data_IF_576026856113
#
_entry.id   IF_576026856113
#
_cell.length_a   1.000
_cell.length_b   1.000
_cell.length_c   1.000
_cell.angle_alpha   90.00
_cell.angle_beta   90.00
_cell.angle_gamma   90.00
#
_symmetry.space_group_name_H-M   'P 1'
#
loop_
_entity.id
_entity.type
_entity.pdbx_description
1 polymer ?
#
# COMPACT_ATOMS: atom_id res chain seq x y z
N UNK A 1 21.50 -27.34 5.97
CA UNK A 1 20.34 -27.25 5.60
C UNK A 1 19.96 -27.36 7.05
N UNK A 2 19.56 -26.52 7.83
CA UNK A 2 18.66 -26.41 9.05
C UNK A 2 17.26 -26.56 8.91
N UNK A 3 16.64 -28.05 9.23
CA UNK A 3 15.42 -28.28 8.97
C UNK A 3 15.06 -27.47 10.73
N UNK A 4 14.46 -26.76 10.91
CA UNK A 4 13.83 -26.37 11.87
C UNK A 4 12.57 -26.88 12.19
N UNK A 5 12.49 -27.95 12.22
CA UNK A 5 10.83 -28.84 13.15
C UNK A 5 10.58 -27.87 13.69
N UNK A 6 9.55 -27.63 13.35
CA UNK A 6 8.11 -26.80 14.57
C UNK A 6 7.86 -28.09 15.62
N UNK A 7 8.49 -27.50 16.75
CA UNK A 7 8.13 -28.33 18.09
C UNK A 7 6.70 -28.70 18.64
N UNK A 8 5.72 -27.94 17.77
CA UNK A 8 4.76 -27.86 18.71
C UNK A 8 3.75 -28.30 17.36
N UNK A 9 3.69 -29.77 17.24
CA UNK A 9 2.29 -30.30 17.02
C UNK A 9 0.77 -29.94 18.01
N UNK A 10 0.30 -28.98 17.65
CA UNK A 10 -1.10 -28.93 18.33
C UNK A 10 -1.79 -29.83 17.81
N UNK A 11 -1.82 -31.09 18.33
CA UNK A 11 -3.06 -32.07 18.37
C UNK A 11 -4.38 -31.74 18.09
N UNK A 12 -4.52 -30.62 18.09
CA UNK A 12 -5.85 -29.87 17.41
C UNK A 12 -6.22 -30.27 15.65
N UNK A 13 -7.12 -30.69 15.70
CA UNK A 13 -8.29 -30.68 14.15
C UNK A 13 -7.58 -29.02 13.72
N UNK A 14 -7.63 -29.24 12.27
CA UNK A 14 -7.69 -28.10 11.77
C UNK A 14 -8.72 -26.97 11.54
N UNK A 15 -8.67 -25.62 12.40
CA UNK A 15 -10.25 -25.02 12.20
C UNK A 15 -11.08 -25.06 11.00
N UNK A 16 -12.17 -25.31 11.25
CA UNK A 16 -13.30 -25.23 10.16
C UNK A 16 -13.21 -23.74 8.82
N UNK A 17 -13.49 -23.83 7.96
CA UNK A 17 -13.17 -22.26 7.29
C UNK A 17 -14.09 -21.30 7.43
N UNK A 18 -15.24 -21.34 8.34
CA UNK A 18 -16.40 -21.02 8.86
C UNK A 18 -15.74 -20.26 9.92
N UNK A 19 -14.98 -20.95 10.69
CA UNK A 19 -14.74 -21.19 12.09
C UNK A 19 -13.75 -19.50 11.86
N UNK A 20 -12.61 -19.93 10.93
CA UNK A 20 -11.65 -18.79 10.79
C UNK A 20 -11.82 -17.66 9.92
N UNK A 21 -13.37 -17.83 8.66
CA UNK A 21 -14.11 -16.57 9.01
C UNK A 21 -15.01 -15.71 9.53
N UNK A 22 -15.33 -16.58 10.54
CA UNK A 22 -15.85 -15.75 11.80
C UNK A 22 -14.97 -15.36 12.60
N UNK A 23 -13.79 -15.72 12.54
CA UNK A 23 -12.43 -15.00 14.00
C UNK A 23 -11.69 -13.67 12.68
N UNK A 24 -12.03 -14.18 11.56
CA UNK A 24 -12.13 -12.71 10.66
C UNK A 24 -12.68 -11.49 10.79
N UNK A 25 -14.04 -11.84 10.64
CA UNK A 25 -14.92 -10.57 11.41
C UNK A 25 -15.17 -10.32 12.32
N UNK A 26 -14.51 -10.93 13.88
CA UNK A 26 -14.16 -10.48 14.86
C UNK A 26 -13.41 -9.43 15.13
N UNK A 27 -12.23 -9.37 14.10
CA UNK A 27 -11.01 -8.69 13.68
C UNK A 27 -11.35 -7.29 13.18
N UNK A 28 -11.83 -6.41 14.04
CA UNK A 28 -12.41 -5.09 13.67
C UNK A 28 -11.02 -4.21 12.65
N UNK A 29 -9.66 -4.78 13.83
CA UNK A 29 -8.61 -3.79 13.07
C UNK A 29 -8.23 -3.96 11.61
N UNK A 30 -8.07 -5.70 11.52
CA UNK A 30 -8.06 -5.91 10.38
C UNK A 30 -9.09 -5.72 9.09
N UNK A 31 -10.20 -5.49 9.72
CA UNK A 31 -11.08 -5.26 8.81
C UNK A 31 -11.03 -3.65 7.81
N UNK A 32 -10.49 -2.80 8.99
CA UNK A 32 -10.27 -1.29 8.35
C UNK A 32 -8.96 -1.96 7.71
N UNK A 33 -7.84 -2.37 7.55
CA UNK A 33 -6.98 -2.39 6.95
C UNK A 33 -7.35 -3.29 5.68
N UNK A 34 -8.15 -4.36 5.74
CA UNK A 34 -8.43 -4.89 4.29
C UNK A 34 -9.40 -3.60 3.52
N UNK A 35 -10.45 -2.65 3.95
CA UNK A 35 -10.59 -1.93 3.51
C UNK A 35 -10.20 -0.74 2.92
N UNK A 36 -9.15 -0.56 3.29
CA UNK A 36 -7.86 0.32 3.04
C UNK A 36 -7.13 0.09 2.28
N UNK A 37 -6.62 -1.51 2.13
CA UNK A 37 -5.84 -2.00 0.94
C UNK A 37 -6.82 -1.82 -0.51
N UNK A 38 -8.22 -2.05 -0.39
CA UNK A 38 -8.98 -2.08 -1.62
C UNK A 38 -9.06 -0.59 -1.76
N UNK A 39 -9.43 0.49 -1.18
CA UNK A 39 -9.27 1.59 -1.64
C UNK A 39 -7.52 2.30 -2.14
N UNK A 40 -6.23 1.51 -1.83
CA UNK A 40 -4.98 1.74 -1.94
C UNK A 40 -5.29 0.89 -3.36
N UNK A 41 -5.57 -0.11 -3.46
CA UNK A 41 -5.62 -0.84 -4.93
C UNK A 41 -5.97 -0.09 -6.02
N UNK A 42 -7.36 0.54 -5.72
CA UNK A 42 -7.83 1.37 -6.78
C UNK A 42 -6.98 2.62 -6.55
N UNK A 43 -6.66 3.13 -6.07
CA UNK A 43 -5.27 4.10 -6.12
C UNK A 43 -4.30 4.07 -7.28
N UNK A 44 -3.55 2.61 -6.91
CA UNK A 44 -2.78 1.81 -7.79
C UNK A 44 -3.44 1.86 -8.99
N UNK A 45 -4.30 1.26 -9.56
CA UNK A 45 -4.67 1.02 -10.71
C UNK A 45 -5.41 2.29 -11.81
N UNK A 46 -5.57 3.68 -11.04
CA UNK A 46 -5.69 4.43 -11.57
C UNK A 46 -4.47 5.10 -11.98
N UNK A 47 -3.55 4.75 -10.86
CA UNK A 47 -1.99 5.69 -10.83
C UNK A 47 -1.49 4.91 -12.12
N UNK A 48 -1.56 3.84 -12.56
CA UNK A 48 -0.62 2.50 -13.46
C UNK A 48 -1.51 2.73 -15.00
N UNK A 49 -2.73 2.84 -14.61
CA UNK A 49 -3.45 2.72 -16.04
C UNK A 49 -4.21 3.74 -16.52
N UNK A 50 -4.78 4.65 -15.66
CA UNK A 50 -5.13 6.31 -15.96
C UNK A 50 -3.83 6.86 -15.84
N UNK A 51 -2.58 6.71 -15.73
CA UNK A 51 -1.42 7.89 -16.42
C UNK A 51 -1.01 6.67 -17.91
N UNK A 52 -1.68 5.93 -18.48
CA UNK A 52 -1.98 5.56 -19.39
C UNK A 52 -2.41 6.29 -20.69
N UNK A 53 -3.95 6.96 -20.03
CA UNK A 53 -4.71 7.09 -20.62
C UNK A 53 -4.61 8.74 -20.46
N UNK A 54 -3.82 9.24 -19.58
CA UNK A 54 -3.43 10.53 -19.40
C UNK A 54 -2.28 10.96 -20.67
N UNK A 55 -1.50 9.98 -21.04
CA UNK A 55 0.00 10.13 -21.51
C UNK A 55 -0.62 10.52 -23.35
N UNK A 56 -1.69 9.10 -23.09
CA UNK A 56 -2.17 9.11 -25.01
C UNK A 56 -3.38 10.59 -25.06
N UNK A 57 -4.44 10.72 -24.36
CA UNK A 57 -5.37 11.65 -24.89
C UNK A 57 -4.77 13.09 -24.03
N UNK A 58 -3.86 13.34 -22.95
CA UNK A 58 -3.82 13.99 -22.83
C UNK A 58 -2.39 14.85 -23.11
N UNK A 59 -1.21 13.91 -23.01
CA UNK A 59 0.02 14.53 -23.66
C UNK A 59 0.16 14.25 -24.94
N UNK A 60 -0.70 13.61 -25.70
CA UNK A 60 -0.68 12.79 -26.97
C UNK A 60 0.73 12.07 -27.49
N UNK A 61 1.14 11.85 -26.01
CA UNK A 61 2.05 11.16 -26.74
C UNK A 61 2.21 9.79 -25.48
N UNK A 62 1.98 8.56 -26.19
CA UNK A 62 2.39 7.03 -25.48
C UNK A 62 3.42 7.22 -24.60
N UNK A 63 4.87 7.40 -25.02
CA UNK A 63 5.89 7.07 -24.76
C UNK A 63 6.24 7.86 -23.41
N UNK A 64 5.69 8.78 -23.16
CA UNK A 64 5.73 9.64 -21.86
C UNK A 64 4.85 8.65 -20.44
N UNK A 65 4.14 7.87 -21.11
CA UNK A 65 3.84 6.77 -20.11
C UNK A 65 4.71 6.15 -19.34
N UNK A 66 6.04 5.53 -19.67
CA UNK A 66 6.79 5.14 -19.32
C UNK A 66 7.95 5.81 -18.74
N UNK A 67 8.01 7.45 -18.93
CA UNK A 67 9.08 7.73 -18.23
C UNK A 67 8.22 8.13 -16.62
N UNK A 68 6.92 8.18 -17.17
CA UNK A 68 5.87 8.84 -15.66
C UNK A 68 5.91 7.30 -14.73
N UNK A 69 5.58 6.65 -15.01
CA UNK A 69 6.13 4.98 -14.19
C UNK A 69 7.23 5.11 -13.56
N UNK A 70 8.12 4.63 -14.32
CA UNK A 70 9.46 5.28 -13.59
C UNK A 70 9.99 5.81 -12.57
N UNK A 71 9.51 7.45 -12.72
CA UNK A 71 9.44 8.24 -12.03
C UNK A 71 8.92 7.93 -10.48
N UNK A 72 8.00 7.06 -10.30
CA UNK A 72 7.69 6.80 -8.82
C UNK A 72 8.33 5.74 -8.51
N UNK A 73 9.28 5.16 -9.12
CA UNK A 73 10.45 4.19 -8.48
C UNK A 73 11.25 4.68 -7.27
N UNK A 74 12.01 6.11 -7.55
CA UNK A 74 12.89 6.63 -6.90
C UNK A 74 12.52 7.35 -5.65
N UNK A 75 10.74 7.57 -5.44
CA UNK A 75 10.20 8.12 -4.31
C UNK A 75 9.56 7.02 -3.33
N UNK A 76 9.37 5.61 -4.32
CA UNK A 76 9.19 3.90 -3.55
C UNK A 76 10.44 3.55 -2.64
N UNK A 77 11.44 3.93 -3.35
CA UNK A 77 12.73 3.59 -2.84
C UNK A 77 13.25 3.94 -1.53
N UNK A 78 13.29 5.48 -1.75
CA UNK A 78 13.53 6.91 -0.77
C UNK A 78 12.70 6.10 0.58
N UNK A 79 10.93 6.01 0.11
CA UNK A 79 10.30 6.24 1.09
C UNK A 79 10.66 4.62 1.72
N UNK A 80 10.62 3.45 1.17
CA UNK A 80 11.39 2.06 1.52
C UNK A 80 12.57 1.85 3.05
N UNK A 81 13.62 3.09 1.84
CA UNK A 81 14.65 3.11 3.40
C UNK A 81 14.52 3.79 4.22
N UNK A 82 13.28 4.85 4.51
CA UNK A 82 13.15 5.66 5.56
C UNK A 82 11.83 5.09 6.39
N UNK A 83 11.29 3.82 6.00
CA UNK A 83 10.18 3.37 6.86
C UNK A 83 10.74 3.26 8.29
N UNK A 84 11.94 2.71 8.89
CA UNK A 84 11.95 2.25 10.36
C UNK A 84 12.30 3.97 10.88
N UNK A 85 12.51 4.69 10.25
CA UNK A 85 12.87 6.15 11.12
C UNK A 85 11.91 6.65 11.07
N UNK A 86 10.71 6.60 10.09
CA UNK A 86 8.97 6.94 10.31
C UNK A 86 8.40 6.38 11.63
N UNK A 87 8.22 5.16 10.91
CA UNK A 87 7.65 4.14 12.04
C UNK A 87 8.21 4.37 13.48
N UNK A 88 9.52 4.85 13.76
CA UNK A 88 9.94 4.77 15.30
C UNK A 88 9.72 6.23 16.08
N UNK A 89 9.53 7.20 15.29
CA UNK A 89 8.83 8.62 15.27
C UNK A 89 7.62 8.47 15.29
N UNK A 90 6.82 8.37 14.57
CA UNK A 90 5.47 8.41 14.38
C UNK A 90 4.82 7.08 14.35
N UNK A 91 4.69 5.87 14.62
CA UNK A 91 4.21 4.48 14.84
C UNK A 91 3.58 4.47 13.67
N UNK A 92 3.30 3.20 13.01
CA UNK A 92 3.19 2.33 12.30
C UNK A 92 1.93 2.71 11.32
N UNK A 93 0.94 3.34 12.05
CA UNK A 93 -0.77 3.68 11.92
C UNK A 93 -0.27 5.25 11.58
N UNK A 94 0.14 6.03 12.16
CA UNK A 94 0.60 7.62 11.34
C UNK A 94 0.97 7.88 10.56
N UNK A 95 2.21 7.18 10.27
CA UNK A 95 3.36 7.44 8.89
C UNK A 95 2.11 6.47 7.86
N UNK A 96 1.73 5.30 7.96
CA UNK A 96 0.33 5.43 7.20
C UNK A 96 -0.46 6.40 6.44
N UNK A 97 -1.03 6.92 7.38
CA UNK A 97 -1.96 7.94 7.11
C UNK A 97 -1.41 9.37 6.65
N UNK A 98 -0.51 9.57 7.17
CA UNK A 98 0.19 11.00 6.66
C UNK A 98 1.14 10.89 5.06
N UNK A 99 1.63 9.70 4.78
CA UNK A 99 1.84 9.30 3.54
C UNK A 99 0.47 9.07 2.47
N UNK A 100 -0.50 8.67 3.03
CA UNK A 100 -1.48 8.76 1.96
C UNK A 100 -1.84 9.78 2.30
N UNK A 101 -2.04 11.04 2.94
CA UNK A 101 -2.86 12.17 2.89
C UNK A 101 -1.36 13.19 2.01
N UNK A 102 -0.57 12.99 2.07
CA UNK A 102 0.25 13.60 1.55
C UNK A 102 -0.08 13.02 -0.07
N UNK A 103 0.13 11.65 -0.74
CA UNK A 103 -0.31 11.72 -2.16
C UNK A 103 -1.91 12.07 -2.44
N UNK A 104 -2.80 12.13 -1.63
CA UNK A 104 -3.71 12.81 -1.84
C UNK A 104 -3.74 14.36 -2.25
N UNK A 105 -3.25 14.73 -1.67
CA UNK A 105 -2.70 16.24 -1.31
C UNK A 105 -1.70 16.77 -2.95
N UNK A 106 -0.75 15.57 -3.31
CA UNK A 106 -0.02 15.97 -4.13
C UNK A 106 -0.86 15.63 -5.74
N UNK A 107 -1.80 14.68 -5.60
CA UNK A 107 -2.75 14.13 -7.01
C UNK A 107 -3.50 15.60 -7.01
N UNK A 108 -3.99 16.26 -6.04
CA UNK A 108 -4.72 17.67 -6.16
C UNK A 108 -4.19 18.46 -6.38
N UNK A 109 -2.92 18.75 -6.05
CA UNK A 109 -1.69 19.78 -6.95
C UNK A 109 -1.83 19.47 -8.24
N UNK A 110 -1.33 18.37 -8.56
CA UNK A 110 -1.07 17.99 -10.10
C UNK A 110 -2.40 18.46 -11.36
N UNK A 111 -3.82 18.09 -10.42
CA UNK A 111 -4.63 18.46 -11.19
C UNK A 111 -4.91 19.78 -11.82
N UNK A 112 -4.83 20.87 -10.23
CA UNK A 112 -4.55 22.29 -10.59
C UNK A 112 -3.68 22.69 -11.36
N UNK A 113 -2.24 22.45 -11.43
CA UNK A 113 -1.43 22.71 -11.90
C UNK A 113 -1.42 22.61 -13.57
N UNK A 114 -2.37 21.18 -14.00
CA UNK A 114 -2.47 20.97 -15.21
C UNK A 114 -3.61 22.03 -15.79
N UNK A 115 -4.94 22.39 -14.97
CA UNK A 115 -6.04 23.04 -15.55
C UNK A 115 -5.67 24.45 -15.65
N UNK A 116 -4.54 25.06 -14.73
CA UNK A 116 -4.13 26.31 -15.34
C UNK A 116 -2.74 27.26 -16.02
N UNK A 117 -2.58 25.87 -16.62
CA UNK A 117 -1.36 26.00 -18.40
C UNK A 117 -1.34 24.85 -18.59
N UNK A 118 -2.40 23.88 -18.49
CA UNK A 118 -1.81 22.65 -19.69
C UNK A 118 -0.92 21.98 -18.87
N UNK A 119 -1.14 20.52 -19.60
CA UNK A 119 0.16 19.76 -19.65
C UNK A 119 1.38 19.64 -20.18
N UNK A 120 1.06 20.82 -21.60
CA UNK A 120 2.19 20.20 -22.18
C UNK A 120 2.98 21.66 -21.99
N UNK A 121 2.49 22.33 -21.23
CA UNK A 121 3.90 23.41 -20.87
C UNK A 121 5.42 23.14 -20.07
N UNK A 122 6.54 22.89 -20.24
CA UNK A 122 7.70 22.32 -20.09
C UNK A 122 7.59 23.01 -18.34
N UNK A 123 7.51 23.75 -18.21
CA UNK A 123 7.11 24.04 -16.34
C UNK A 123 6.19 22.81 -15.75
N UNK A 124 5.41 22.76 -16.30
CA UNK A 124 4.02 22.02 -15.91
C UNK A 124 4.32 20.53 -15.77
N UNK A 125 5.29 20.11 -16.72
CA UNK A 125 5.95 18.66 -16.95
C UNK A 125 6.23 18.58 -15.98
N UNK A 126 7.57 19.85 -15.31
CA UNK A 126 8.49 19.43 -14.35
C UNK A 126 7.68 19.02 -13.42
N UNK A 127 6.85 19.57 -12.98
CA UNK A 127 5.91 19.59 -11.44
C UNK A 127 5.09 18.27 -11.72
N UNK A 128 4.34 17.94 -12.53
CA UNK A 128 3.83 16.47 -12.80
C UNK A 128 4.99 15.30 -12.56
N UNK A 129 6.56 15.28 -13.10
CA UNK A 129 7.05 14.19 -13.05
C UNK A 129 7.65 14.59 -11.24
N UNK A 130 7.59 15.38 -10.83
CA UNK A 130 7.84 15.59 -9.46
C UNK A 130 6.83 15.19 -8.19
N UNK A 131 5.67 15.37 -9.04
CA UNK A 131 4.37 15.23 -8.47
C UNK A 131 4.58 13.38 -8.89
N UNK A 132 5.28 12.66 -9.38
CA UNK A 132 5.49 10.98 -9.71
C UNK A 132 6.01 10.76 -8.52
N UNK A 133 7.15 11.35 -8.49
CA UNK A 133 8.33 10.97 -7.95
C UNK A 133 7.51 11.24 -6.35
N UNK A 134 6.91 11.50 -5.80
CA UNK A 134 6.08 12.12 -4.36
C UNK A 134 5.22 11.17 -4.50
N UNK A 135 3.83 10.67 -4.95
CA UNK A 135 3.22 9.27 -5.28
C UNK A 135 3.55 7.98 -5.46
N UNK A 136 5.18 7.66 -5.52
CA UNK A 136 6.12 6.97 -5.15
C UNK A 136 6.20 6.77 -3.82
N UNK A 137 6.59 7.82 -2.40
CA UNK A 137 6.13 7.52 -1.07
C UNK A 137 5.22 6.69 -0.48
N UNK A 138 4.08 7.11 -0.87
CA UNK A 138 2.94 6.25 -0.33
C UNK A 138 2.96 5.11 -0.85
N UNK A 139 3.48 4.85 -2.18
CA UNK A 139 3.45 3.39 -2.74
C UNK A 139 4.59 2.37 -1.97
N UNK A 140 5.55 2.96 -1.84
CA UNK A 140 7.21 2.47 -1.43
C UNK A 140 6.35 2.30 0.41
N UNK A 141 5.59 2.94 1.03
CA UNK A 141 5.62 2.89 2.54
C UNK A 141 4.06 1.55 2.48
N UNK A 142 3.09 1.78 1.73
CA UNK A 142 2.25 0.63 1.50
C UNK A 142 2.57 -0.72 1.19
N UNK A 143 3.67 -1.01 0.61
CA UNK A 143 4.17 -2.07 0.09
C UNK A 143 5.14 -2.70 1.22
N UNK A 144 5.28 -2.22 2.43
CA UNK A 144 6.31 -2.82 3.65
C UNK A 144 4.99 -2.91 4.69
N UNK A 145 4.56 -1.52 5.09
CA UNK A 145 4.09 -1.73 6.28
C UNK A 145 2.71 -1.88 6.44
N UNK A 146 2.30 -2.07 5.29
CA UNK A 146 0.58 -3.01 5.46
C UNK A 146 0.86 -4.49 5.79
N UNK A 147 1.64 -5.32 5.20
CA UNK A 147 2.15 -6.43 5.96
C UNK A 147 2.30 -6.44 7.02
N UNK A 148 3.47 -5.24 7.90
CA UNK A 148 3.71 -4.95 9.29
C UNK A 148 2.47 -5.39 10.26
N UNK A 149 1.78 -3.83 9.75
CA UNK A 149 0.12 -4.11 10.53
C UNK A 149 -0.67 -5.24 10.56
N UNK A 150 -0.70 -6.05 9.54
CA UNK A 150 -1.88 -7.31 8.96
C UNK A 150 -0.90 -7.99 10.36
N UNK A 151 0.54 -8.44 10.27
CA UNK A 151 0.72 -9.32 11.50
C UNK A 151 0.93 -8.98 12.76
N UNK A 152 0.44 -6.97 13.14
CA UNK A 152 -0.02 -6.62 14.57
C UNK A 152 -1.52 -7.21 15.00
N UNK A 153 -2.14 -7.23 13.64
CA UNK A 153 -3.72 -7.98 13.44
C UNK A 153 -4.03 -9.32 13.89
N UNK A 154 -3.12 -9.97 14.15
CA UNK A 154 -2.96 -11.52 14.72
C UNK A 154 -2.95 -11.36 15.74
N UNK A 155 -1.56 -10.63 16.39
CA UNK A 155 -1.37 -10.36 18.00
C UNK A 155 -3.12 -9.39 18.83
N UNK A 156 -3.31 -8.85 17.85
CA UNK A 156 -4.87 -8.18 18.86
C UNK A 156 -6.20 -9.25 18.68
N UNK A 157 -6.09 -9.68 17.94
CA UNK A 157 -6.76 -11.03 17.99
C UNK A 157 -6.92 -12.08 18.93
N UNK A 158 -5.29 -12.85 18.80
CA UNK A 158 -4.83 -13.58 20.09
C UNK A 158 -5.62 -12.52 21.45
N UNK A 159 -5.11 -11.14 21.79
CA UNK A 159 -5.54 -10.81 22.70
C UNK A 159 -7.19 -10.64 22.62
N UNK A 160 -7.59 -10.74 21.83
CA UNK A 160 -9.33 -10.20 22.04
C UNK A 160 -9.97 -11.43 22.09
N UNK A 161 -9.67 -12.75 21.64
CA UNK A 161 -9.95 -14.28 21.17
C UNK A 161 -9.75 -14.93 21.97
N UNK A 162 -8.41 -14.90 22.59
CA UNK A 162 -7.14 -16.43 23.22
C UNK A 162 -7.07 -16.88 22.15
N UNK A 163 -7.83 -17.02 20.78
CA UNK A 163 -7.10 -17.97 19.90
C UNK A 163 -6.27 -17.02 18.81
N UNK A 164 -5.22 -17.81 17.64
CA UNK A 164 -4.01 -17.33 17.01
C UNK A 164 -4.55 -18.10 15.94
N UNK A 165 -5.26 -17.12 14.90
CA UNK A 165 -5.31 -17.56 13.35
C UNK A 165 -4.63 -17.02 12.78
N UNK A 166 -3.24 -16.99 12.97
CA UNK A 166 -2.08 -17.03 11.96
C UNK A 166 -2.30 -17.20 10.84
N UNK A 167 -2.28 -18.85 10.70
CA UNK A 167 -2.47 -19.27 9.31
C UNK A 167 -3.56 -19.04 8.32
N UNK A 168 -4.54 -18.69 8.65
CA UNK A 168 -5.59 -18.21 8.17
C UNK A 168 -5.60 -16.90 7.15
N UNK A 169 -4.33 -16.11 8.12
CA UNK A 169 -4.20 -14.69 7.42
C UNK A 169 -2.64 -14.78 6.16
N UNK A 170 -1.96 -16.02 6.06
CA UNK A 170 -0.80 -16.24 5.52
C UNK A 170 -1.56 -16.51 3.69
N UNK A 171 -2.52 -17.36 4.05
CA UNK A 171 -3.64 -17.39 3.05
C UNK A 171 -4.33 -16.29 2.11
N UNK A 172 -4.26 -15.42 2.97
CA UNK A 172 -5.31 -13.98 2.33
C UNK A 172 -3.98 -13.11 1.93
N UNK A 173 -3.01 -13.31 2.26
CA UNK A 173 -2.12 -12.50 2.14
C UNK A 173 -0.68 -12.48 1.20
N UNK A 174 -0.61 -13.98 0.66
CA UNK A 174 0.23 -14.82 -0.34
C UNK A 174 -0.40 -14.56 -1.58
N UNK A 175 0.32 -13.91 -2.79
CA UNK A 175 -0.77 -14.42 -4.30
C UNK A 175 0.05 -15.66 -4.37
N UNK A 176 -0.87 -17.07 -4.57
CA UNK A 176 -0.96 -18.00 -4.74
C UNK A 176 -0.58 -17.97 -6.50
#
# INVERSE_FOLDING_TARGET
MYKRQERYTSDTTPPSLGHNLGLLFKNDQLLLILISGILGAARTVYMYTGSLYFAKYVLGNEAVYSILTILVVPGGAIATVLIPWFTKHFGKKNTYIYVHVLGAVVMFAMYFIGRNGGYNNSSNLLWLAIGFVLLGLPQGINNVITYAMIGDTVEYLEWKTGERAAVSYTHLTLPT
#
